data_IF_124746137653
#
_entry.id   IF_124746137653
#
_cell.length_a   1.000
_cell.length_b   1.000
_cell.length_c   1.000
_cell.angle_alpha   90.00
_cell.angle_beta   90.00
_cell.angle_gamma   90.00
#
_symmetry.space_group_name_H-M   'P 1'
#
loop_
_entity.id
_entity.type
_entity.pdbx_description
1 polymer ?
#
# COMPACT_ATOMS: atom_id res chain seq x y z
N UNK A 1 -17.30 50.85 12.62
CA UNK A 1 -16.13 49.32 12.58
C UNK A 1 -16.99 48.63 11.90
N UNK A 2 -16.25 48.24 11.28
CA UNK A 2 -16.80 46.73 10.34
C UNK A 2 -16.49 45.53 10.53
N UNK A 3 -17.18 44.59 11.21
CA UNK A 3 -16.40 43.03 11.54
C UNK A 3 -16.27 42.31 10.92
N UNK A 4 -15.74 42.83 9.59
CA UNK A 4 -16.45 41.21 8.85
C UNK A 4 -14.52 40.81 7.73
N UNK A 5 -13.76 41.27 8.31
CA UNK A 5 -12.44 41.25 7.37
C UNK A 5 -11.52 40.16 8.50
N UNK A 6 -12.53 38.42 8.87
CA UNK A 6 -11.27 37.78 9.68
C UNK A 6 -10.08 37.40 8.37
N UNK A 7 -9.20 37.59 8.66
CA UNK A 7 -7.91 37.51 7.58
C UNK A 7 -8.38 35.87 7.46
N UNK A 8 -8.58 35.21 5.93
CA UNK A 8 -8.32 34.30 5.34
C UNK A 8 -7.13 32.87 5.91
N UNK A 9 -7.44 32.35 6.60
CA UNK A 9 -6.31 31.64 6.96
C UNK A 9 -5.32 30.71 5.86
N UNK A 10 -4.32 31.87 6.60
CA UNK A 10 -3.16 30.78 5.27
C UNK A 10 -2.86 29.55 5.16
N UNK A 11 -2.38 29.60 3.33
CA UNK A 11 -2.58 27.85 3.31
C UNK A 11 -1.18 27.51 4.19
N UNK A 12 -1.90 26.06 4.63
CA UNK A 12 -0.71 25.30 5.42
C UNK A 12 0.56 24.45 4.40
N UNK A 13 1.16 24.80 4.47
CA UNK A 13 2.60 24.15 4.04
C UNK A 13 2.84 23.18 4.49
N UNK A 14 3.21 21.71 3.35
CA UNK A 14 3.23 21.16 3.53
C UNK A 14 4.80 20.64 4.46
N UNK A 15 5.09 19.83 5.25
CA UNK A 15 6.67 19.82 5.82
C UNK A 15 7.29 18.94 4.77
N UNK A 16 8.90 18.79 4.85
CA UNK A 16 9.32 17.80 3.43
C UNK A 16 9.30 16.59 4.36
N UNK A 17 9.02 16.26 5.63
CA UNK A 17 8.75 15.21 6.05
C UNK A 17 7.54 14.16 5.21
N UNK A 18 6.91 14.96 5.56
CA UNK A 18 5.35 14.62 4.68
C UNK A 18 5.38 13.91 3.00
N UNK A 19 6.53 15.15 2.43
CA UNK A 19 6.25 15.07 0.86
C UNK A 19 7.45 13.43 0.40
N UNK A 20 7.90 13.51 1.75
CA UNK A 20 8.70 12.06 1.59
C UNK A 20 7.76 11.64 1.91
N UNK A 21 6.92 11.19 2.68
CA UNK A 21 5.97 9.88 3.12
C UNK A 21 5.02 10.05 2.14
N UNK A 22 4.71 10.99 0.87
CA UNK A 22 4.22 11.11 -0.02
C UNK A 22 4.64 10.21 -1.43
N UNK A 23 5.82 11.18 -1.56
CA UNK A 23 6.54 10.20 -2.80
C UNK A 23 7.06 8.54 -2.58
N UNK A 24 7.29 8.14 -1.18
CA UNK A 24 7.43 6.83 -0.69
C UNK A 24 6.29 5.99 -1.24
N UNK A 25 5.06 6.86 -0.51
CA UNK A 25 3.53 5.55 -0.74
C UNK A 25 3.57 5.59 -2.16
N UNK A 26 4.29 6.39 -3.10
CA UNK A 26 3.92 6.59 -4.58
C UNK A 26 4.77 5.94 -5.13
N UNK A 27 6.00 5.82 -4.64
CA UNK A 27 6.68 4.34 -4.78
C UNK A 27 6.04 3.17 -4.72
N UNK A 28 5.23 2.75 -3.21
CA UNK A 28 4.93 1.47 -2.98
C UNK A 28 3.97 1.49 -4.03
N UNK A 29 2.90 2.51 -4.45
CA UNK A 29 2.22 2.02 -5.74
C UNK A 29 3.06 1.50 -6.93
N UNK A 30 3.98 2.08 -6.99
CA UNK A 30 4.96 1.42 -8.10
C UNK A 30 5.50 0.02 -8.46
N UNK A 31 5.70 -0.46 -7.00
CA UNK A 31 6.55 -1.53 -6.51
C UNK A 31 5.31 -2.72 -7.00
N UNK A 32 4.13 -2.62 -6.12
CA UNK A 32 2.78 -3.09 -5.89
C UNK A 32 2.48 -3.36 -7.60
N UNK A 33 2.21 -2.47 -8.40
CA UNK A 33 2.30 -2.49 -9.87
C UNK A 33 2.99 -3.47 -10.21
N UNK A 34 4.86 -3.06 -10.83
CA UNK A 34 5.56 -3.72 -10.94
C UNK A 34 5.25 -5.07 -10.53
N UNK A 35 4.84 -5.73 -9.19
CA UNK A 35 5.21 -7.04 -8.94
C UNK A 35 3.70 -7.60 -9.11
N UNK A 36 2.79 -7.07 -9.29
CA UNK A 36 1.55 -7.33 -10.27
C UNK A 36 2.08 -7.96 -11.79
N UNK A 37 2.08 -6.77 -12.39
CA UNK A 37 2.58 -7.24 -14.22
C UNK A 37 3.93 -8.28 -14.33
N UNK A 38 4.61 -8.13 -12.84
CA UNK A 38 5.21 -9.69 -12.87
C UNK A 38 4.79 -10.91 -13.01
N UNK A 39 4.03 -10.81 -12.04
CA UNK A 39 2.86 -12.27 -11.94
C UNK A 39 2.27 -12.49 -13.32
N UNK A 40 1.84 -11.44 -13.55
CA UNK A 40 0.95 -11.71 -15.29
C UNK A 40 1.87 -12.02 -16.30
N UNK A 41 3.38 -11.91 -16.25
CA UNK A 41 4.27 -12.64 -17.46
C UNK A 41 4.75 -13.56 -16.69
N UNK A 42 4.73 -13.89 -15.63
CA UNK A 42 5.22 -15.33 -14.84
C UNK A 42 4.10 -16.32 -14.75
N UNK A 43 2.77 -16.09 -15.38
CA UNK A 43 1.52 -17.02 -15.18
C UNK A 43 1.81 -18.37 -15.76
N UNK A 44 2.66 -18.47 -16.73
CA UNK A 44 2.93 -19.86 -17.79
C UNK A 44 3.33 -20.80 -16.49
N UNK A 45 4.82 -19.91 -15.64
CA UNK A 45 5.74 -20.65 -14.48
C UNK A 45 4.88 -20.66 -13.05
N UNK A 46 3.61 -20.20 -13.20
CA UNK A 46 3.16 -20.33 -12.10
C UNK A 46 2.11 -21.41 -12.31
N UNK A 47 1.63 -21.89 -13.65
CA UNK A 47 0.85 -22.97 -14.15
C UNK A 47 1.66 -24.20 -13.75
N UNK A 48 2.56 -24.10 -14.34
CA UNK A 48 3.67 -25.28 -14.19
C UNK A 48 4.19 -25.55 -12.87
N UNK A 49 4.62 -24.70 -11.73
CA UNK A 49 4.37 -24.98 -10.46
C UNK A 49 3.28 -25.90 -9.78
N UNK A 50 2.30 -25.02 -10.38
CA UNK A 50 0.91 -25.36 -9.55
C UNK A 50 0.74 -27.04 -9.94
N UNK A 51 0.74 -27.28 -11.61
CA UNK A 51 0.57 -28.83 -11.57
C UNK A 51 1.75 -29.69 -11.27
N UNK A 52 2.79 -29.30 -10.93
CA UNK A 52 4.50 -29.95 -9.90
C UNK A 52 3.73 -30.26 -8.58
N UNK A 53 3.30 -29.47 -8.11
CA UNK A 53 3.08 -29.48 -6.81
C UNK A 53 1.45 -30.21 -6.40
N UNK A 54 0.03 -29.89 -7.56
CA UNK A 54 -0.75 -30.87 -7.99
C UNK A 54 -0.59 -32.54 -7.16
N UNK A 55 -0.07 -33.17 -7.36
CA UNK A 55 0.10 -34.64 -7.27
C UNK A 55 -0.49 -35.83 -8.05
N UNK A 56 -1.27 -35.13 -8.56
CA UNK A 56 -2.15 -35.87 -9.53
C UNK A 56 -4.02 -35.42 -8.64
N UNK A 57 -4.17 -34.91 -7.79
CA UNK A 57 -5.27 -34.56 -6.77
C UNK A 57 -6.32 -33.39 -8.22
N UNK A 58 -5.94 -32.58 -9.09
CA UNK A 58 -6.47 -32.19 -9.93
C UNK A 58 -6.38 -32.67 -11.27
N UNK A 59 -7.46 -32.19 -12.05
CA UNK A 59 -7.47 -32.02 -13.66
C UNK A 59 -7.31 -31.03 -14.26
N UNK A 60 -6.42 -31.57 -15.50
CA UNK A 60 -5.82 -30.33 -15.87
C UNK A 60 -6.67 -29.22 -16.44
N UNK A 61 -8.23 -29.06 -16.57
CA UNK A 61 -9.25 -28.55 -16.63
C UNK A 61 -9.42 -27.66 -15.38
N UNK A 62 -9.11 -28.21 -14.37
CA UNK A 62 -9.35 -28.04 -12.80
C UNK A 62 -8.00 -26.96 -12.75
N UNK A 63 -7.03 -27.32 -12.75
CA UNK A 63 -5.79 -26.33 -12.50
C UNK A 63 -5.61 -25.39 -13.58
N UNK A 64 -6.24 -25.55 -14.66
CA UNK A 64 -6.58 -23.83 -16.10
C UNK A 64 -7.28 -23.23 -14.93
N UNK A 65 -8.17 -23.92 -14.75
CA UNK A 65 -9.78 -23.03 -13.73
C UNK A 65 -9.23 -22.43 -12.67
N UNK A 66 -8.64 -22.69 -11.70
CA UNK A 66 -7.57 -22.37 -10.77
C UNK A 66 -6.55 -21.02 -11.09
N UNK A 67 -5.40 -21.59 -11.87
CA UNK A 67 -4.88 -20.65 -12.62
C UNK A 67 -5.65 -19.58 -12.63
N UNK A 68 -6.75 -19.41 -13.84
CA UNK A 68 -7.70 -18.17 -14.45
C UNK A 68 -8.52 -17.18 -13.28
N UNK A 69 -9.02 -18.07 -11.88
CA UNK A 69 -9.60 -17.31 -11.39
C UNK A 69 -8.61 -16.84 -10.49
N UNK A 70 -7.84 -17.38 -10.11
CA UNK A 70 -6.22 -16.85 -8.96
C UNK A 70 -6.33 -15.52 -9.65
N UNK A 71 -5.69 -15.55 -11.04
CA UNK A 71 -4.97 -14.33 -11.57
C UNK A 71 -6.09 -13.39 -11.56
N UNK A 72 -7.31 -13.71 -12.02
CA UNK A 72 -7.94 -12.82 -12.10
C UNK A 72 -8.30 -11.90 -10.63
N UNK A 73 -8.82 -13.19 -9.64
CA UNK A 73 -8.46 -12.21 -8.46
C UNK A 73 -7.34 -11.84 -7.80
N UNK A 74 -6.18 -11.74 -8.23
CA UNK A 74 -4.93 -11.60 -8.29
C UNK A 74 -4.55 -10.00 -8.95
N UNK A 75 -5.03 -9.84 -10.34
CA UNK A 75 -5.25 -8.67 -10.78
C UNK A 75 -6.27 -7.67 -9.67
N UNK A 76 -7.25 -7.87 -9.52
CA UNK A 76 -8.40 -6.92 -8.56
C UNK A 76 -8.07 -6.29 -7.73
N UNK A 77 -7.55 -7.48 -6.60
CA UNK A 77 -6.53 -7.42 -5.59
C UNK A 77 -5.09 -6.46 -5.48
N UNK A 78 -4.29 -6.51 -6.86
CA UNK A 78 -3.22 -5.64 -7.11
C UNK A 78 -3.44 -4.36 -7.51
N UNK A 79 -4.75 -4.33 -8.26
CA UNK A 79 -5.32 -2.98 -8.66
C UNK A 79 -5.07 -1.79 -7.31
N UNK A 80 -6.34 -2.83 -6.54
CA UNK A 80 -7.13 -2.33 -5.14
C UNK A 80 -5.76 -1.75 -4.30
N UNK A 81 -4.76 -2.39 -3.98
CA UNK A 81 -3.35 -2.13 -3.14
C UNK A 81 -2.81 -1.05 -3.72
N UNK A 82 -2.78 -0.93 -5.41
CA UNK A 82 -1.95 0.22 -5.92
C UNK A 82 -2.97 1.79 -6.08
N UNK A 83 -4.27 1.24 -6.07
CA UNK A 83 -5.37 2.40 -6.04
C UNK A 83 -5.28 3.50 -3.96
N UNK A 84 -5.18 2.01 -3.15
CA UNK A 84 -5.01 1.92 -1.85
C UNK A 84 -3.45 2.95 -1.51
N UNK A 85 -2.55 2.53 -1.82
CA UNK A 85 -1.71 3.55 -1.54
C UNK A 85 -1.70 4.94 -2.37
N UNK A 86 -1.57 5.12 -3.62
CA UNK A 86 -2.18 6.38 -4.01
C UNK A 86 -3.23 7.14 -3.23
N UNK A 87 -4.39 6.79 -2.58
CA UNK A 87 -5.02 7.24 -2.10
C UNK A 87 -4.46 7.75 -0.95
N UNK A 88 -3.83 7.02 -0.19
CA UNK A 88 -3.26 7.15 0.99
C UNK A 88 -2.00 8.13 0.90
N UNK A 89 -1.36 8.47 -0.52
CA UNK A 89 -0.46 8.89 -0.91
C UNK A 89 -1.49 11.11 -0.65
N UNK A 90 -2.60 10.72 -1.50
CA UNK A 90 -2.69 11.92 -1.67
C UNK A 90 -4.10 12.18 -0.34
N UNK A 91 -4.22 11.21 0.56
CA UNK A 91 -5.22 11.65 2.17
C UNK A 91 -4.29 12.42 2.76
N UNK A 92 -2.90 11.86 3.25
CA UNK A 92 -2.23 12.02 4.17
C UNK A 92 -1.60 13.50 3.39
N UNK A 93 -1.20 13.54 2.07
CA UNK A 93 -0.18 14.82 2.22
C UNK A 93 -1.64 16.12 2.10
N UNK A 94 -2.91 15.57 1.98
CA UNK A 94 -3.77 16.68 2.14
C UNK A 94 -3.70 16.76 3.87
N UNK A 95 -3.32 16.25 4.58
CA UNK A 95 -3.08 16.43 5.59
C UNK A 95 -4.41 16.02 6.88
N UNK A 96 -5.14 15.20 6.10
CA UNK A 96 -6.17 14.56 6.85
C UNK A 96 -5.67 13.09 8.27
N UNK A 97 -6.39 13.93 9.22
CA UNK A 97 -5.52 13.24 10.42
C UNK A 97 -6.35 11.48 10.39
N UNK A 98 -7.39 11.24 9.91
CA UNK A 98 -7.84 10.30 10.29
C UNK A 98 -6.61 8.77 8.94
N UNK A 99 -6.16 9.88 7.91
CA UNK A 99 -5.35 8.99 7.04
C UNK A 99 -4.26 8.80 7.67
N UNK A 100 -3.18 9.20 8.64
CA UNK A 100 -3.05 8.68 9.70
C UNK A 100 -2.75 7.51 10.47
N UNK A 101 -4.02 7.42 10.78
CA UNK A 101 -4.26 6.04 11.51
C UNK A 101 -4.69 5.22 10.51
N UNK A 102 -5.67 5.03 9.99
CA UNK A 102 -6.00 4.05 8.66
C UNK A 102 -4.31 3.58 8.61
N UNK A 103 -3.07 4.29 8.29
CA UNK A 103 -2.26 3.68 7.26
C UNK A 103 -1.30 3.03 8.51
N UNK A 104 -1.27 3.23 9.91
CA UNK A 104 -0.59 2.68 10.88
C UNK A 104 -1.79 1.39 11.02
N UNK A 105 -3.05 1.57 11.19
CA UNK A 105 -4.08 -0.23 10.44
C UNK A 105 -3.40 -0.76 9.78
N UNK A 106 -3.22 -0.32 8.58
CA UNK A 106 -2.75 -1.32 7.07
C UNK A 106 -1.25 -1.57 7.68
N UNK A 107 -0.73 -0.69 7.83
CA UNK A 107 0.93 -1.25 8.02
C UNK A 107 1.22 -2.22 9.56
N UNK A 108 -0.02 -1.90 10.54
CA UNK A 108 -0.29 -3.36 11.76
C UNK A 108 -0.88 -4.87 10.37
N UNK A 109 -1.47 -4.82 10.31
CA UNK A 109 -2.17 -5.59 8.78
C UNK A 109 -1.04 -6.23 7.85
N UNK A 110 -0.16 -5.09 7.28
CA UNK A 110 1.03 -5.95 6.45
C UNK A 110 1.91 -6.62 7.62
N UNK A 111 2.36 -6.50 8.79
CA UNK A 111 3.44 -7.20 9.22
C UNK A 111 2.63 -8.04 9.51
N UNK A 112 1.39 -8.47 9.56
CA UNK A 112 0.87 -9.56 10.59
C UNK A 112 1.03 -10.68 9.56
N UNK A 113 0.85 -10.07 7.59
CA UNK A 113 0.74 -10.65 6.58
C UNK A 113 2.21 -11.17 5.78
N UNK A 114 3.18 -10.58 6.52
CA UNK A 114 4.39 -10.76 6.49
C UNK A 114 4.63 -12.04 6.97
N UNK A 115 4.64 -12.19 8.73
CA UNK A 115 4.87 -13.46 9.22
C UNK A 115 3.93 -14.30 9.13
N UNK A 116 2.67 -13.99 8.34
CA UNK A 116 2.24 -15.48 7.54
C UNK A 116 2.88 -16.20 6.40
N UNK A 117 3.46 -15.31 5.57
CA UNK A 117 4.56 -15.41 4.50
C UNK A 117 5.39 -16.01 4.81
N UNK A 118 6.12 -15.67 5.97
CA UNK A 118 8.06 -15.99 6.03
C UNK A 118 7.41 -17.73 6.23
N UNK A 119 6.19 -18.28 7.70
CA UNK A 119 6.47 -19.69 7.64
C UNK A 119 5.80 -20.60 6.78
N UNK A 120 4.87 -19.95 5.47
CA UNK A 120 4.69 -20.77 4.52
C UNK A 120 5.51 -20.80 3.39
N UNK A 121 5.53 -21.99 2.47
CA UNK A 121 6.42 -22.34 1.34
C UNK A 121 5.92 -21.62 0.52
N UNK A 122 6.92 -20.96 -0.47
CA UNK A 122 6.99 -20.11 -1.51
C UNK A 122 8.20 -19.44 -1.84
N UNK A 123 8.07 -18.64 -3.27
CA UNK A 123 9.25 -18.13 -4.23
C UNK A 123 9.95 -17.02 -2.88
N UNK A 124 10.95 -17.14 -3.30
CA UNK A 124 11.96 -16.49 -2.18
C UNK A 124 11.50 -14.55 -2.84
N UNK A 125 11.63 -14.68 -4.14
CA UNK A 125 11.57 -12.93 -4.58
C UNK A 125 10.31 -12.65 -3.95
N UNK A 126 9.17 -13.75 -3.72
CA UNK A 126 7.79 -12.76 -3.45
C UNK A 126 8.12 -12.47 -1.87
N UNK A 127 8.43 -13.52 -1.15
CA UNK A 127 9.09 -12.97 0.27
C UNK A 127 10.03 -11.86 0.43
N UNK A 128 10.87 -11.65 -0.27
CA UNK A 128 11.80 -10.43 -0.33
C UNK A 128 11.29 -9.02 -0.66
N UNK A 129 9.98 -9.00 -1.67
CA UNK A 129 9.12 -8.18 -1.67
C UNK A 129 8.29 -7.77 -0.81
N UNK A 130 7.96 -8.55 0.03
CA UNK A 130 7.08 -8.67 0.92
C UNK A 130 7.70 -7.78 1.97
N UNK A 131 8.78 -8.41 2.18
CA UNK A 131 10.02 -7.64 3.40
C UNK A 131 10.11 -6.04 3.40
N UNK A 132 10.71 -5.85 1.81
CA UNK A 132 10.83 -4.76 1.45
C UNK A 132 9.73 -3.79 1.60
N UNK A 133 8.32 -4.03 1.23
CA UNK A 133 7.36 -3.25 1.62
C UNK A 133 6.58 -2.85 2.82
N UNK A 134 7.18 -3.78 3.58
CA UNK A 134 6.74 -3.87 5.12
C UNK A 134 7.82 -2.77 5.59
N UNK A 135 9.02 -2.69 5.24
CA UNK A 135 10.27 -1.92 5.62
C UNK A 135 10.16 -0.31 5.05
N UNK A 136 9.89 -0.33 3.70
CA UNK A 136 9.03 0.73 3.46
C UNK A 136 7.73 1.48 4.13
N UNK A 137 6.84 0.74 4.37
CA UNK A 137 5.62 1.18 5.20
C UNK A 137 5.98 1.73 6.29
N UNK A 138 6.88 0.90 7.50
CA UNK A 138 7.66 1.41 8.77
C UNK A 138 8.36 2.64 8.49
N UNK A 139 9.15 2.90 7.24
CA UNK A 139 9.55 3.89 7.67
C UNK A 139 8.83 5.46 7.13
N UNK A 140 7.70 5.12 6.25
CA UNK A 140 6.47 6.11 5.99
C UNK A 140 5.53 6.32 7.44
N UNK A 141 5.47 5.41 8.34
CA UNK A 141 4.91 5.51 9.36
C UNK A 141 5.48 6.75 10.26
N UNK A 142 6.91 6.11 10.69
CA UNK A 142 8.00 7.02 11.07
C UNK A 142 7.87 8.58 10.69
N UNK A 143 8.08 8.66 9.36
CA UNK A 143 7.59 10.24 8.75
C UNK A 143 6.41 11.05 8.83
N UNK A 144 4.78 9.80 9.06
CA UNK A 144 4.05 10.42 9.21
C UNK A 144 4.13 11.17 10.71
N UNK A 145 4.58 10.31 11.59
CA UNK A 145 4.63 10.70 13.17
C UNK A 145 5.89 11.51 13.82
N UNK A 146 6.46 12.71 12.52
CA UNK A 146 7.06 13.05 12.98
C UNK A 146 6.43 14.69 13.43
N UNK A 147 7.22 15.42 14.33
CA UNK A 147 6.50 16.56 14.83
C UNK A 147 6.06 17.51 13.81
N UNK A 148 6.92 17.83 13.03
CA UNK A 148 6.49 18.65 11.75
C UNK A 148 4.97 18.34 11.08
N UNK A 149 4.97 16.68 10.59
CA UNK A 149 4.02 16.03 10.28
C UNK A 149 2.74 15.89 11.21
N UNK A 150 2.94 16.46 12.22
CA UNK A 150 1.86 16.35 13.65
C UNK A 150 1.35 17.59 13.33
N UNK A 151 1.72 18.62 13.60
CA UNK A 151 1.63 19.97 13.14
C UNK A 151 1.13 20.33 12.00
N UNK A 152 1.13 19.89 10.95
CA UNK A 152 0.64 19.66 9.27
C UNK A 152 -0.72 18.94 9.60
N UNK A 153 -1.09 17.98 10.38
CA UNK A 153 -2.14 17.33 10.53
C UNK A 153 -3.26 18.40 11.31
N UNK A 154 -2.59 19.03 12.36
CA UNK A 154 -3.20 19.46 13.43
C UNK A 154 -4.08 20.62 12.36
N UNK A 155 -3.01 21.86 11.80
CA UNK A 155 -3.30 22.93 11.02
C UNK A 155 -4.14 22.66 9.93
N UNK A 156 -3.72 21.11 9.65
CA UNK A 156 -4.93 21.07 7.90
C UNK A 156 -6.41 20.44 8.28
N UNK A 157 -6.33 20.16 9.45
CA UNK A 157 -7.76 19.49 10.61
C UNK A 157 -9.06 20.52 11.02
N UNK A 158 -7.99 21.72 11.54
CA UNK A 158 -9.08 22.39 12.14
C UNK A 158 -10.13 22.65 11.89
N UNK A 159 -11.31 23.66 12.11
CA UNK A 159 -12.02 23.85 11.54
C UNK A 159 -12.12 25.46 10.73
N UNK A 160 -12.42 25.72 9.32
CA UNK A 160 -11.83 27.12 8.99
C UNK A 160 -13.03 27.95 9.59
N UNK A 161 -12.44 28.85 10.81
CA UNK A 161 -13.15 29.82 11.27
C UNK A 161 -13.90 30.96 10.48
#
# INVERSE_FOLDING_TARGET
MDPSHAPAAAPVTRPPAMDQAVLLMKVGAGLSLLGLLLSLFMRDAIRQAVEKSNNGSLTASQVDTAVTVGTATGIVFGLVGVGLWLWMASANGKGKSWARIVATVFFAISVLGLLSTLVQAGPLLSKLINVVSVLLGAYIIVLLYKKESSEFYQASSAPRA
#
